data_IF_093284183556
#
_entry.id   IF_093284183556
#
_cell.length_a   1.000
_cell.length_b   1.000
_cell.length_c   1.000
_cell.angle_alpha   90.00
_cell.angle_beta   90.00
_cell.angle_gamma   90.00
#
_symmetry.space_group_name_H-M   'P 1'
#
loop_
_entity.id
_entity.type
_entity.pdbx_description
1 polymer ?
#
# COMPACT_ATOMS: atom_id res chain seq x y z
N UNK A 1 9.32 1.63 -7.19
CA UNK A 1 7.59 2.47 -7.90
C UNK A 1 7.92 4.04 -7.65
N UNK A 2 8.38 4.65 -8.78
CA UNK A 2 7.88 6.16 -8.44
C UNK A 2 6.34 6.75 -9.38
N UNK A 3 6.05 7.14 -8.37
CA UNK A 3 4.39 7.74 -8.80
C UNK A 3 4.52 8.82 -9.33
N UNK A 4 3.60 9.30 -10.22
CA UNK A 4 3.37 10.94 -11.00
C UNK A 4 1.99 11.56 -9.69
N UNK A 5 1.43 10.46 -9.60
CA UNK A 5 0.03 10.72 -8.29
C UNK A 5 0.07 9.64 -7.13
N UNK A 6 -0.74 10.49 -6.38
CA UNK A 6 -1.23 9.59 -5.28
C UNK A 6 -2.40 10.39 -4.67
N UNK A 7 -2.83 9.83 -4.64
CA UNK A 7 -4.59 9.64 -3.44
C UNK A 7 -4.46 9.26 -2.04
N UNK A 8 -4.69 10.17 -1.16
CA UNK A 8 -5.34 9.90 0.41
C UNK A 8 -6.55 10.40 0.25
N UNK A 9 -7.66 9.18 0.76
CA UNK A 9 -8.88 9.19 1.31
C UNK A 9 -8.98 8.99 2.56
N UNK A 10 -9.00 10.12 3.36
CA UNK A 10 -9.58 9.76 4.73
C UNK A 10 -10.85 10.98 4.77
N UNK A 11 -12.48 9.68 5.00
CA UNK A 11 -13.75 10.31 5.16
C UNK A 11 -13.73 10.62 4.28
N UNK A 12 -14.94 12.17 3.95
CA UNK A 12 -15.00 12.57 2.81
C UNK A 12 -13.94 13.72 1.96
N UNK A 13 -12.39 13.69 2.59
CA UNK A 13 -11.77 14.32 2.32
C UNK A 13 -10.15 13.89 1.06
N UNK A 14 -10.35 13.91 -0.07
CA UNK A 14 -9.45 13.43 -1.05
C UNK A 14 -8.32 14.55 -0.66
N UNK A 15 -6.63 14.13 -1.08
CA UNK A 15 -5.93 14.58 -1.18
C UNK A 15 -4.97 13.95 -2.24
N UNK A 16 -4.81 15.39 -2.77
CA UNK A 16 -4.37 14.84 -4.40
C UNK A 16 -2.78 15.17 -4.22
N UNK A 17 -1.65 13.83 -3.97
CA UNK A 17 -0.65 14.59 -4.37
C UNK A 17 0.04 14.24 -5.94
N UNK A 18 0.45 15.68 -6.38
CA UNK A 18 0.99 15.51 -8.13
C UNK A 18 2.58 15.91 -8.20
N UNK A 19 3.23 14.92 -7.87
CA UNK A 19 4.75 15.54 -8.25
C UNK A 19 5.29 16.45 -7.03
N UNK A 20 4.93 16.18 -6.06
CA UNK A 20 5.38 16.95 -4.29
C UNK A 20 4.01 17.90 -4.04
N UNK A 21 3.16 18.64 -5.24
CA UNK A 21 2.00 19.48 -4.80
C UNK A 21 1.02 18.97 -4.23
N UNK A 22 0.40 19.20 -3.29
CA UNK A 22 -0.70 18.81 -2.44
C UNK A 22 -2.24 19.71 -2.92
N UNK A 23 -3.25 19.18 -3.07
CA UNK A 23 -4.31 19.66 -3.72
C UNK A 23 -5.17 18.84 -2.58
N UNK A 24 -6.38 19.66 -2.21
CA UNK A 24 -7.37 18.86 -1.21
C UNK A 24 -9.12 19.06 -1.91
N UNK A 25 -10.08 18.20 -1.70
CA UNK A 25 -11.16 17.87 -2.12
C UNK A 25 -11.79 17.51 -1.48
N UNK A 26 -13.40 18.12 -1.07
CA UNK A 26 -13.92 17.61 -0.42
C UNK A 26 -15.11 16.88 -0.96
N UNK A 27 -15.21 15.46 -1.22
CA UNK A 27 -16.07 14.52 -1.82
C UNK A 27 -16.48 13.47 -1.27
N UNK A 28 -17.53 12.69 -2.14
CA UNK A 28 -17.85 11.46 -1.40
C UNK A 28 -17.08 10.68 -1.84
N UNK A 29 -16.12 9.15 -1.25
CA UNK A 29 -15.09 8.72 -1.07
C UNK A 29 -15.53 7.68 -2.51
N UNK A 30 -16.55 7.00 -2.12
CA UNK A 30 -16.76 5.67 -3.03
C UNK A 30 -17.30 6.43 -4.70
N UNK A 31 -17.76 7.49 -4.63
CA UNK A 31 -17.82 7.69 -6.31
C UNK A 31 -16.60 8.43 -6.34
N UNK A 32 -16.01 8.95 -5.94
CA UNK A 32 -14.50 9.24 -6.06
C UNK A 32 -13.66 8.17 -6.68
N UNK A 33 -13.89 7.22 -5.71
CA UNK A 33 -12.66 6.18 -6.45
C UNK A 33 -13.26 5.33 -7.76
N UNK A 34 -14.31 5.32 -7.75
CA UNK A 34 -15.40 4.40 -8.66
C UNK A 34 -15.20 5.34 -9.89
N UNK A 35 -15.17 6.72 -9.97
CA UNK A 35 -14.74 7.97 -11.03
C UNK A 35 -12.98 7.48 -11.56
N UNK A 36 -12.44 7.46 -10.18
CA UNK A 36 -10.58 7.26 -10.63
C UNK A 36 -10.76 5.65 -11.05
N UNK A 37 -11.17 4.47 -10.95
CA UNK A 37 -11.05 3.51 -11.49
C UNK A 37 -11.64 3.55 -13.12
N UNK A 38 -12.87 4.21 -13.31
CA UNK A 38 -13.18 4.34 -14.58
C UNK A 38 -12.55 5.17 -15.49
N UNK A 39 -11.96 6.24 -14.99
CA UNK A 39 -10.91 6.87 -15.61
C UNK A 39 -9.57 6.27 -16.04
N UNK A 40 -9.07 5.30 -15.53
CA UNK A 40 -8.00 4.75 -15.52
C UNK A 40 -8.31 3.01 -16.17
N UNK A 41 -9.54 3.29 -16.92
CA UNK A 41 -9.26 2.16 -17.77
C UNK A 41 -8.26 2.13 -19.05
N UNK A 42 -7.35 1.23 -19.36
CA UNK A 42 -6.48 1.50 -20.40
C UNK A 42 -6.46 0.07 -20.80
N UNK A 43 -6.71 0.33 -22.44
CA UNK A 43 -6.24 -0.97 -23.31
C UNK A 43 -4.66 -1.61 -22.97
N UNK A 44 -4.41 -2.48 -22.57
CA UNK A 44 -2.94 -2.87 -22.73
C UNK A 44 -2.72 -3.73 -23.47
N UNK A 45 -1.77 -3.22 -24.23
CA UNK A 45 -1.35 -4.22 -25.10
C UNK A 45 -1.12 -5.86 -25.05
N UNK A 46 -1.45 -6.72 -26.03
CA UNK A 46 -1.58 -7.89 -25.53
C UNK A 46 0.06 -8.93 -25.17
N UNK A 47 0.75 -8.38 -25.70
CA UNK A 47 2.37 -8.31 -25.94
C UNK A 47 2.68 -8.02 -24.38
N UNK A 48 2.40 -7.09 -23.65
CA UNK A 48 2.57 -6.92 -22.37
C UNK A 48 1.59 -7.35 -21.18
N UNK A 49 2.30 -7.36 -19.51
CA UNK A 49 1.54 -8.00 -18.96
C UNK A 49 0.18 -7.24 -18.55
N UNK A 50 -0.88 -7.94 -17.82
CA UNK A 50 -1.94 -7.05 -17.23
C UNK A 50 -1.32 -6.26 -16.41
N UNK A 51 -0.68 -6.16 -15.66
CA UNK A 51 -0.01 -5.27 -14.78
C UNK A 51 0.80 -3.98 -15.33
N UNK A 52 1.11 -4.32 -16.29
CA UNK A 52 1.75 -3.18 -17.19
C UNK A 52 1.19 -1.54 -16.90
N UNK A 53 0.09 -1.29 -16.45
CA UNK A 53 -0.79 -0.26 -16.10
C UNK A 53 -1.52 -0.89 -15.03
N UNK A 54 -1.31 -0.27 -13.71
CA UNK A 54 -2.22 -0.15 -12.43
C UNK A 54 -1.95 0.98 -11.87
N UNK A 55 -3.15 0.58 -10.80
CA UNK A 55 -3.10 1.75 -9.51
C UNK A 55 -2.59 0.54 -8.16
N UNK A 56 -1.50 1.11 -7.46
CA UNK A 56 -1.41 0.67 -6.17
C UNK A 56 -1.48 1.44 -4.99
N UNK A 57 -1.71 0.60 -4.12
CA UNK A 57 -2.13 1.04 -3.09
C UNK A 57 -2.72 0.14 -1.97
N UNK A 58 -3.69 0.32 -0.96
CA UNK A 58 -4.24 -0.56 -0.26
C UNK A 58 -6.09 0.46 0.36
N UNK A 59 -6.72 -0.42 0.71
CA UNK A 59 -7.91 -0.29 1.76
C UNK A 59 -7.57 -0.10 2.77
N UNK A 60 -7.84 0.60 4.15
CA UNK A 60 -8.30 0.29 5.42
C UNK A 60 -9.22 -0.61 5.65
N UNK A 61 -9.48 -1.40 6.80
CA UNK A 61 -10.75 -1.80 7.66
C UNK A 61 -12.14 -0.64 7.46
N UNK A 62 -11.31 0.46 7.75
CA UNK A 62 -12.36 1.29 7.91
C UNK A 62 -12.78 1.94 6.94
N UNK A 63 -12.73 1.34 5.51
CA UNK A 63 -13.66 1.41 3.73
C UNK A 63 -14.77 1.23 4.28
N UNK A 64 -15.10 0.28 5.44
CA UNK A 64 -16.85 -0.01 5.02
C UNK A 64 -17.70 0.81 6.03
N UNK A 65 -16.91 1.60 6.45
CA UNK A 65 -17.57 2.61 7.44
C UNK A 65 -18.12 3.66 5.66
N UNK A 66 -17.79 3.59 4.73
CA UNK A 66 -18.42 4.66 3.98
C UNK A 66 -19.49 3.72 3.12
N UNK A 67 -19.94 2.30 3.50
CA UNK A 67 -20.90 1.33 3.07
C UNK A 67 -21.98 1.45 4.41
N UNK A 68 -21.88 1.69 5.46
CA UNK A 68 -22.03 0.63 6.32
C UNK A 68 -22.06 1.73 7.40
N UNK A 69 -23.39 1.71 8.32
CA UNK A 69 -23.01 2.68 9.88
C UNK A 69 -22.71 1.60 10.70
N UNK A 70 -21.28 1.57 11.47
CA UNK A 70 -20.71 0.95 12.13
C UNK A 70 -20.57 1.82 12.98
N UNK A 71 -20.60 1.63 14.50
CA UNK A 71 -20.11 2.13 15.62
C UNK A 71 -18.37 2.50 15.22
N UNK A 72 -18.05 4.05 15.68
CA UNK A 72 -16.58 4.47 15.55
C UNK A 72 -16.29 5.01 17.09
N UNK A 73 -16.31 4.03 18.12
CA UNK A 73 -15.54 3.99 19.12
C UNK A 73 -13.88 3.54 19.46
N UNK A 74 -13.28 3.55 18.42
CA UNK A 74 -11.80 3.35 18.49
C UNK A 74 -11.00 4.56 18.32
N UNK A 75 -10.01 4.64 19.33
CA UNK A 75 -9.13 5.89 18.96
C UNK A 75 -8.37 5.91 17.82
N UNK A 76 -8.37 7.02 16.91
CA UNK A 76 -7.53 6.65 15.51
C UNK A 76 -6.29 7.60 15.94
N UNK A 77 -5.43 7.18 16.24
CA UNK A 77 -3.70 7.30 16.68
C UNK A 77 -2.73 7.30 16.08
N UNK A 78 -2.74 6.87 15.29
CA UNK A 78 -2.19 6.44 13.72
C UNK A 78 -2.40 7.80 12.66
N UNK A 79 -3.95 8.05 12.43
CA UNK A 79 -3.32 9.35 11.26
C UNK A 79 -3.46 8.47 9.88
N UNK A 80 -3.62 7.05 9.71
CA UNK A 80 -3.11 6.39 8.41
C UNK A 80 -4.51 7.00 7.60
N UNK A 81 -4.08 7.07 6.38
CA UNK A 81 -5.31 7.08 5.30
C UNK A 81 -6.25 6.04 5.36
N UNK A 82 -7.49 5.93 5.30
CA UNK A 82 -8.56 5.12 5.16
C UNK A 82 -8.58 4.27 3.76
N UNK A 83 -7.74 5.26 2.38
CA UNK A 83 -7.39 4.73 1.44
C UNK A 83 -6.04 5.42 0.63
N UNK A 84 -5.37 4.50 0.58
CA UNK A 84 -4.15 5.44 -0.41
C UNK A 84 -3.52 4.55 -1.98
N UNK A 85 -3.96 5.17 -2.51
CA UNK A 85 -3.98 4.75 -4.14
C UNK A 85 -2.67 5.83 -4.76
N UNK A 86 -1.83 4.26 -5.55
CA UNK A 86 -0.76 5.83 -6.25
C UNK A 86 -0.71 5.49 -7.45
N UNK A 87 -0.20 5.77 -8.61
CA UNK A 87 -0.43 5.66 -9.97
C UNK A 87 1.20 5.71 -10.36
N UNK A 88 1.41 4.34 -10.55
CA UNK A 88 3.55 4.70 -11.22
C UNK A 88 3.36 4.71 -12.22
N UNK A 89 4.95 5.56 -12.13
CA UNK A 89 4.95 6.29 -13.59
C UNK A 89 5.88 4.89 -14.23
N UNK A 90 6.58 4.35 -13.37
CA UNK A 90 7.64 3.19 -13.86
C UNK A 90 7.35 1.84 -12.95
N UNK A 91 7.57 0.89 -13.75
CA UNK A 91 7.12 -0.42 -12.77
C UNK A 91 8.32 -1.60 -13.55
N UNK A 92 8.82 -1.92 -12.67
CA UNK A 92 9.10 -3.33 -12.96
C UNK A 92 8.45 -4.64 -12.89
N UNK A 93 8.26 -5.60 -13.97
CA UNK A 93 6.88 -6.81 -14.01
C UNK A 93 8.44 -8.07 -13.95
N UNK A 94 8.50 -9.02 -13.15
CA UNK A 94 8.73 -10.43 -13.02
C UNK A 94 7.92 -11.08 -13.93
N UNK A 95 7.80 -11.76 -14.58
CA UNK A 95 6.97 -12.56 -15.36
C UNK A 95 7.50 -13.98 -14.85
N UNK A 96 6.56 -15.02 -13.96
CA UNK A 96 7.65 -15.98 -13.40
C UNK A 96 7.36 -17.06 -14.24
N UNK A 97 6.15 -17.12 -15.05
CA UNK A 97 5.68 -18.30 -16.59
C UNK A 97 6.72 -17.93 -16.94
N UNK A 98 7.01 -17.27 -17.92
CA UNK A 98 7.84 -16.52 -19.18
C UNK A 98 9.29 -16.10 -18.83
N UNK A 99 9.39 -16.04 -17.35
CA UNK A 99 11.01 -15.83 -16.85
C UNK A 99 11.63 -14.71 -17.43
N UNK A 100 10.66 -14.04 -17.69
CA UNK A 100 10.85 -12.44 -18.48
C UNK A 100 11.08 -11.52 -17.28
N UNK A 101 11.63 -10.25 -17.36
CA UNK A 101 11.35 -8.78 -16.94
C UNK A 101 11.47 -7.48 -17.46
N UNK A 102 9.73 -7.19 -17.22
CA UNK A 102 9.19 -5.95 -17.96
C UNK A 102 9.84 -4.39 -17.46
N UNK A 103 10.59 -3.96 -18.11
CA UNK A 103 10.67 -2.41 -17.80
C UNK A 103 9.69 -1.51 -18.56
N UNK A 104 8.95 -1.08 -17.81
CA UNK A 104 7.67 -0.13 -18.02
C UNK A 104 7.54 1.18 -18.07
N UNK A 105 7.47 2.04 -18.44
CA UNK A 105 7.37 3.42 -18.12
C UNK A 105 5.95 3.90 -18.79
N UNK A 106 4.94 3.93 -18.15
CA UNK A 106 3.43 4.65 -18.21
C UNK A 106 3.79 6.13 -18.14
N UNK A 107 3.19 6.70 -19.47
CA UNK A 107 2.81 8.39 -19.89
C UNK A 107 1.38 8.53 -20.09
N UNK A 108 0.96 9.19 -19.26
CA UNK A 108 -0.49 9.41 -18.94
C UNK A 108 -0.83 10.55 -19.89
N UNK A 109 -1.74 11.06 -20.34
CA UNK A 109 -2.47 11.96 -21.24
C UNK A 109 -2.06 13.13 -20.51
N UNK A 110 -2.64 13.34 -19.72
CA UNK A 110 -2.07 14.52 -18.39
C UNK A 110 -0.55 14.98 -18.49
N UNK A 111 0.43 14.24 -18.79
CA UNK A 111 1.05 14.31 -18.72
C UNK A 111 1.92 15.13 -19.94
N UNK A 112 2.75 16.43 -19.68
CA UNK A 112 3.11 17.52 -20.85
C UNK A 112 4.30 16.51 -21.36
N UNK A 113 4.55 15.86 -22.45
CA UNK A 113 5.26 15.86 -23.44
C UNK A 113 5.57 16.76 -24.56
N UNK A 114 6.68 17.28 -24.87
CA UNK A 114 6.91 18.28 -25.51
C UNK A 114 7.77 17.51 -26.84
N UNK A 115 8.29 16.67 -26.79
CA UNK A 115 8.88 15.40 -27.87
C UNK A 115 8.57 13.95 -27.45
N UNK A 116 8.13 13.12 -28.20
CA UNK A 116 8.13 12.12 -28.13
C UNK A 116 8.52 11.07 -28.21
N UNK A 117 9.84 11.39 -29.38
CA UNK A 117 10.83 10.95 -29.65
C UNK A 117 12.27 11.01 -28.73
N UNK A 118 12.38 12.26 -28.52
CA UNK A 118 13.63 12.48 -27.13
C UNK A 118 12.82 11.92 -26.05
N UNK A 119 11.85 11.96 -25.38
CA UNK A 119 11.09 10.86 -24.51
C UNK A 119 11.56 9.33 -24.50
N UNK A 120 11.37 9.10 -25.58
CA UNK A 120 11.05 7.52 -25.75
C UNK A 120 12.88 7.24 -25.70
N UNK A 121 13.82 8.19 -26.14
CA UNK A 121 14.75 7.81 -26.51
C UNK A 121 15.63 7.46 -24.97
N UNK A 122 15.39 8.89 -24.60
CA UNK A 122 16.25 8.80 -22.95
C UNK A 122 15.21 8.15 -21.83
N UNK A 123 14.08 7.54 -22.05
CA UNK A 123 13.63 6.02 -21.45
C UNK A 123 14.26 4.89 -21.53
N UNK A 124 15.28 4.63 -22.76
CA UNK A 124 15.82 3.49 -23.52
C UNK A 124 17.27 3.58 -22.56
N UNK A 125 17.69 5.01 -22.82
CA UNK A 125 18.89 4.94 -21.94
C UNK A 125 18.95 4.14 -20.57
N UNK A 126 17.78 5.06 -19.89
CA UNK A 126 17.95 4.45 -18.85
C UNK A 126 16.97 3.14 -18.51
N UNK A 127 16.44 2.11 -19.38
CA UNK A 127 17.08 0.66 -19.46
C UNK A 127 18.48 0.57 -19.09
N UNK A 128 18.76 0.86 -20.31
CA UNK A 128 20.06 0.20 -20.67
C UNK A 128 20.81 0.12 -19.17
N UNK A 129 20.70 1.03 -18.38
CA UNK A 129 21.02 1.05 -16.91
C UNK A 129 20.56 -0.21 -15.85
N UNK A 130 19.70 -0.87 -16.43
CA UNK A 130 18.84 -1.89 -15.70
C UNK A 130 19.39 -3.38 -16.32
N UNK A 131 20.01 -3.27 -17.20
CA UNK A 131 20.57 -4.95 -17.78
C UNK A 131 21.79 -4.98 -17.22
N UNK A 132 22.40 -4.17 -16.35
CA UNK A 132 23.96 -4.80 -15.49
C UNK A 132 23.33 -5.05 -13.74
N UNK A 133 22.47 -6.21 -14.28
CA UNK A 133 21.68 -7.15 -12.96
C UNK A 133 22.72 -8.07 -12.13
N UNK A 134 24.00 -8.45 -13.09
CA UNK A 134 25.19 -9.15 -12.27
C UNK A 134 25.74 -8.07 -11.13
N UNK A 135 25.56 -7.36 -11.08
CA UNK A 135 26.34 -6.23 -10.07
C UNK A 135 25.92 -6.17 -8.83
N UNK A 136 24.17 -6.30 -8.81
CA UNK A 136 23.67 -5.95 -7.87
C UNK A 136 23.83 -6.98 -6.39
N UNK A 137 24.62 -5.99 -5.69
CA UNK A 137 24.69 -6.66 -3.98
C UNK A 137 23.53 -7.24 -3.75
N UNK A 138 22.99 -8.09 -2.90
CA UNK A 138 22.21 -7.96 -2.31
C UNK A 138 22.84 -7.62 -0.84
N UNK A 139 21.76 -6.86 -0.29
CA UNK A 139 21.83 -6.42 1.26
C UNK A 139 22.52 -7.56 2.45
N UNK A 140 23.31 -7.42 2.88
CA UNK A 140 23.80 -8.30 4.08
C UNK A 140 22.51 -9.08 4.86
N UNK A 141 22.43 -10.41 5.08
CA UNK A 141 21.53 -10.75 5.87
C UNK A 141 21.42 -10.38 6.98
N UNK A 142 20.37 -9.35 7.31
CA UNK A 142 20.10 -8.44 8.82
C UNK A 142 20.05 -10.13 9.50
N UNK A 143 20.68 -10.10 10.60
CA UNK A 143 20.42 -11.04 11.75
C UNK A 143 20.33 -10.23 13.19
N UNK A 144 18.78 -10.21 13.33
CA UNK A 144 18.56 -9.23 14.54
C UNK A 144 18.01 -10.46 15.94
N UNK A 145 18.79 -9.54 16.69
CA UNK A 145 18.58 -10.31 18.16
C UNK A 145 17.60 -9.14 19.05
N UNK A 146 16.00 -9.97 18.93
CA UNK A 146 15.47 -8.99 20.02
C UNK A 146 15.62 -8.97 21.44
N UNK A 147 15.84 -7.70 21.49
CA UNK A 147 15.38 -7.33 23.22
C UNK A 147 13.93 -6.98 23.50
N UNK A 148 13.52 -8.18 24.10
CA UNK A 148 12.41 -8.01 24.72
C UNK A 148 11.81 -6.84 25.14
N UNK A 149 12.34 -6.17 26.20
CA UNK A 149 12.35 -5.47 27.26
C UNK A 149 11.92 -4.06 26.58
N UNK A 150 11.98 -3.54 25.53
CA UNK A 150 11.79 -2.75 24.37
C UNK A 150 10.40 -2.45 23.30
N UNK A 151 9.45 -3.57 23.98
CA UNK A 151 8.29 -3.63 23.28
C UNK A 151 7.32 -3.33 24.11
N UNK A 152 6.69 -2.42 23.53
CA UNK A 152 5.14 -1.15 24.27
C UNK A 152 4.13 -2.76 23.93
N UNK A 153 2.97 -2.72 24.79
CA UNK A 153 1.78 -2.93 24.50
C UNK A 153 0.91 -1.86 24.96
N UNK A 154 -0.52 -1.89 23.79
CA UNK A 154 -1.69 -1.25 24.39
C UNK A 154 -2.48 -1.74 25.52
N UNK A 155 -2.11 -2.92 25.71
CA UNK A 155 -2.99 -3.78 26.24
C UNK A 155 -2.34 -4.61 27.50
N UNK A 156 -2.64 -4.67 28.63
CA UNK A 156 -2.43 -5.10 29.59
C UNK A 156 -2.28 -6.17 29.51
N UNK A 157 -1.49 -7.58 30.23
CA UNK A 157 -1.58 -9.05 30.54
C UNK A 157 -2.79 -9.07 31.20
N UNK A 158 -3.34 -8.81 32.35
CA UNK A 158 -4.25 -8.87 33.19
C UNK A 158 -6.17 -8.27 32.33
N UNK A 159 -6.13 -7.22 31.50
CA UNK A 159 -7.14 -7.06 30.92
C UNK A 159 -7.26 -7.70 29.45
N UNK A 160 -6.35 -8.19 29.08
CA UNK A 160 -6.74 -9.08 27.94
C UNK A 160 -6.91 -10.24 27.84
N UNK A 161 -6.72 -10.95 29.53
CA UNK A 161 -7.40 -11.83 30.01
C UNK A 161 -8.63 -11.72 30.29
N UNK A 162 -9.15 -10.54 30.59
CA UNK A 162 -10.68 -10.02 31.45
C UNK A 162 -11.03 -10.41 29.80
N UNK A 163 -10.75 -9.97 28.70
CA UNK A 163 -11.37 -9.71 27.34
C UNK A 163 -11.28 -11.33 26.88
N UNK A 164 -10.94 -12.04 27.22
CA UNK A 164 -10.91 -13.38 26.79
C UNK A 164 -12.43 -14.30 27.67
N UNK A 165 -11.84 -13.59 29.20
CA UNK A 165 -13.14 -14.02 29.63
C UNK A 165 -14.35 -13.65 29.06
N UNK A 166 -14.41 -12.43 28.82
CA UNK A 166 -16.04 -12.15 28.53
C UNK A 166 -16.22 -12.08 27.31
N UNK A 167 -15.25 -12.81 25.64
CA UNK A 167 -15.65 -13.07 24.97
C UNK A 167 -15.98 -14.84 25.26
N UNK A 168 -15.91 -15.83 26.15
CA UNK A 168 -16.03 -16.66 26.15
C UNK A 168 -17.29 -16.86 26.59
N UNK A 169 -17.27 -15.40 27.49
CA UNK A 169 -19.26 -15.64 27.95
C UNK A 169 -20.37 -15.29 27.41
N UNK A 170 -19.72 -14.61 25.85
CA UNK A 170 -20.83 -14.52 24.73
C UNK A 170 -21.31 -15.59 24.36
N UNK A 171 -20.12 -16.52 24.00
CA UNK A 171 -19.87 -17.80 23.40
C UNK A 171 -21.40 -18.37 23.81
N UNK A 172 -21.07 -18.57 25.08
CA UNK A 172 -21.76 -19.72 26.10
C UNK A 172 -22.96 -19.02 26.15
N UNK A 173 -23.47 -17.70 26.14
CA UNK A 173 -24.87 -17.18 26.06
C UNK A 173 -25.35 -17.00 24.88
N UNK A 174 -24.51 -17.24 23.85
CA UNK A 174 -24.98 -18.20 22.50
C UNK A 174 -25.30 -16.64 21.67
N UNK A 175 -24.41 -15.26 22.57
CA UNK A 175 -24.83 -14.32 21.59
C UNK A 175 -23.92 -13.77 20.13
N UNK A 176 -22.59 -14.71 20.49
CA UNK A 176 -21.74 -14.91 19.29
C UNK A 176 -21.36 -16.51 19.02
N UNK A 177 -20.71 -16.69 17.86
CA UNK A 177 -19.71 -18.28 17.67
C UNK A 177 -18.18 -18.02 17.93
N UNK A 178 -17.93 -16.76 17.43
CA UNK A 178 -16.67 -16.56 16.58
C UNK A 178 -16.17 -15.08 17.05
N UNK A 179 -15.24 -14.85 17.75
CA UNK A 179 -14.61 -13.43 17.83
C UNK A 179 -13.30 -13.86 17.70
N UNK A 180 -12.19 -12.53 17.27
CA UNK A 180 -11.12 -12.38 17.19
C UNK A 180 -10.57 -11.17 18.11
N UNK A 181 -9.75 -11.12 19.07
CA UNK A 181 -9.29 -10.46 19.80
C UNK A 181 -7.99 -9.98 19.31
N UNK A 182 -7.62 -8.60 19.63
CA UNK A 182 -6.36 -7.73 19.21
C UNK A 182 -6.11 -7.10 20.21
N UNK A 183 -4.52 -7.12 19.80
CA UNK A 183 -3.52 -6.17 20.92
C UNK A 183 -2.60 -5.36 20.03
N UNK A 184 -2.26 -4.60 20.50
CA UNK A 184 -1.11 -4.10 18.84
C UNK A 184 0.24 -3.75 20.29
N UNK A 185 1.15 -4.35 19.57
CA UNK A 185 2.23 -4.42 19.87
C UNK A 185 3.69 -3.49 19.39
N UNK A 186 4.25 -2.56 19.79
CA UNK A 186 4.89 -1.42 19.41
C UNK A 186 6.40 -1.63 19.76
N UNK A 187 7.54 -1.58 18.65
CA UNK A 187 8.72 -1.34 18.55
C UNK A 187 9.13 -0.29 18.23
N UNK A 188 10.49 0.49 18.34
CA UNK A 188 11.30 1.16 17.60
C UNK A 188 12.08 0.25 17.14
N UNK A 189 11.85 0.65 15.66
CA UNK A 189 13.20 -0.12 14.54
C UNK A 189 14.18 0.84 13.92
N UNK A 190 15.33 0.62 13.59
CA UNK A 190 16.12 1.91 13.10
C UNK A 190 16.84 1.37 11.78
N UNK A 191 16.13 0.51 11.00
CA UNK A 191 16.29 0.00 9.87
C UNK A 191 15.23 0.03 8.82
N UNK A 192 16.16 -0.09 7.35
CA UNK A 192 14.78 0.54 6.94
C UNK A 192 13.73 -0.29 6.29
N UNK A 193 12.25 0.35 6.07
CA UNK A 193 11.09 -1.18 6.08
C UNK A 193 11.40 -2.12 4.99
N UNK A 194 12.55 -2.08 3.76
CA UNK A 194 12.82 -2.65 2.71
C UNK A 194 13.37 -3.86 3.84
N UNK A 195 13.91 -3.95 4.60
CA UNK A 195 14.91 -5.06 5.83
C UNK A 195 14.18 -5.43 6.54
N UNK A 196 13.44 -5.32 6.39
CA UNK A 196 12.26 -6.15 7.99
C UNK A 196 10.68 -6.26 6.80
N UNK A 197 10.97 -6.13 5.68
CA UNK A 197 9.94 -7.10 4.38
C UNK A 197 10.77 -8.04 3.79
N UNK A 198 12.42 -7.96 3.57
CA UNK A 198 12.78 -9.17 3.63
C UNK A 198 12.89 -10.15 4.67
N UNK A 199 13.68 -9.82 5.44
CA UNK A 199 13.39 -10.63 6.96
C UNK A 199 11.90 -11.82 6.90
N UNK A 200 10.93 -10.76 6.93
CA UNK A 200 9.77 -11.69 7.08
C UNK A 200 8.95 -12.41 5.81
N UNK A 201 9.80 -12.43 4.94
CA UNK A 201 9.10 -13.39 3.36
C UNK A 201 10.39 -14.50 3.58
N UNK A 202 11.24 -14.44 4.20
CA UNK A 202 12.40 -16.23 4.67
C UNK A 202 11.86 -16.92 5.16
#
# INVERSE_FOLDING_TARGET
LNPDKIWDINKNIITLNKLGKKSKIKADPLRFINKLIKDFKIKIPKQLPSMASMLVGYFSYDVIRYIEKIPNNCKDDLNIPDVRLSRPKNLVVYDSLKKMIYYIENVYVDTKIKDYKEHYDSVNKKFDLYEDFENITLPDQFTYKPNKNLIKSNTTKEKFKSLVKKAKNYIEKGDIFQVVLSQRFERKFNKKPIEIYNYLRK
#
